data_IF_330871244062
#
_entry.id   IF_330871244062
#
_cell.length_a   1.000
_cell.length_b   1.000
_cell.length_c   1.000
_cell.angle_alpha   90.00
_cell.angle_beta   90.00
_cell.angle_gamma   90.00
#
_symmetry.space_group_name_H-M   'P 1'
#
loop_
_entity.id
_entity.type
_entity.pdbx_description
1 polymer ?
#
# COMPACT_ATOMS: atom_id res chain seq x y z
N UNK A 1 12.44 6.75 12.47
CA UNK A 1 11.81 5.86 11.15
C UNK A 1 10.94 7.31 10.39
N UNK A 2 11.52 7.63 9.43
CA UNK A 2 10.77 9.24 8.73
C UNK A 2 10.46 8.96 7.27
N UNK A 3 10.54 7.69 6.70
CA UNK A 3 10.48 7.33 5.30
C UNK A 3 9.14 7.25 4.60
N UNK A 4 8.31 6.48 5.79
CA UNK A 4 6.40 6.70 5.39
C UNK A 4 6.24 8.05 5.15
N UNK A 5 6.48 9.16 6.15
CA UNK A 5 6.34 10.39 6.00
C UNK A 5 6.36 10.99 5.44
N UNK A 6 7.48 11.15 4.44
CA UNK A 6 8.42 12.07 3.42
C UNK A 6 7.58 11.38 2.07
N UNK A 7 7.03 9.69 1.86
CA UNK A 7 6.68 9.30 0.74
C UNK A 7 4.87 9.98 0.79
N UNK A 8 4.41 10.27 1.90
CA UNK A 8 2.86 10.63 1.98
C UNK A 8 2.24 11.98 1.51
N UNK A 9 3.74 12.94 2.02
CA UNK A 9 3.79 14.23 1.65
C UNK A 9 3.71 14.45 0.09
N UNK A 10 5.27 14.18 -0.38
CA UNK A 10 5.96 13.92 -1.72
C UNK A 10 5.74 13.07 -3.05
N UNK A 11 5.53 12.04 -2.68
CA UNK A 11 5.07 10.66 -3.38
C UNK A 11 4.12 11.47 -4.46
N UNK A 12 4.14 10.31 -5.84
CA UNK A 12 2.90 10.46 -6.55
C UNK A 12 2.20 9.35 -6.10
N UNK A 13 0.88 9.98 -6.35
CA UNK A 13 -0.66 9.26 -6.03
C UNK A 13 -1.00 8.53 -7.42
N UNK A 14 -0.89 6.98 -7.21
CA UNK A 14 -1.35 6.09 -8.22
C UNK A 14 -2.79 4.97 -7.98
N UNK A 15 -2.87 4.72 -8.55
CA UNK A 15 -4.05 3.26 -8.50
C UNK A 15 -3.12 1.95 -8.38
N UNK A 16 -3.55 1.25 -7.40
CA UNK A 16 -2.51 -0.12 -7.66
C UNK A 16 -3.33 -1.20 -7.07
N UNK A 17 -3.03 -2.24 -7.99
CA UNK A 17 -4.02 -3.66 -7.49
C UNK A 17 -3.19 -4.14 -6.72
N UNK A 18 -3.96 -4.73 -5.38
CA UNK A 18 -3.40 -5.49 -4.69
C UNK A 18 -3.43 -6.67 -4.94
N UNK A 19 -1.73 -7.57 -4.96
CA UNK A 19 -1.37 -8.77 -5.46
C UNK A 19 -1.62 -10.04 -4.22
N UNK A 20 -1.34 -9.42 -3.44
CA UNK A 20 -1.28 -10.11 -1.75
C UNK A 20 -0.87 -9.13 -0.73
N UNK A 21 -2.02 -9.79 0.04
CA UNK A 21 -1.47 -9.44 1.71
C UNK A 21 -1.75 -10.52 2.69
N UNK A 22 -0.98 -10.82 3.21
CA UNK A 22 0.01 -11.85 3.89
C UNK A 22 0.20 -11.26 5.59
N UNK A 23 -0.48 -11.91 6.88
CA UNK A 23 0.22 -11.78 7.69
C UNK A 23 1.13 -12.07 7.79
N UNK A 24 2.14 -11.55 8.78
CA UNK A 24 3.37 -11.53 9.03
C UNK A 24 3.34 -12.67 10.63
N UNK A 25 4.56 -12.66 10.86
CA UNK A 25 4.43 -13.28 12.50
C UNK A 25 4.82 -12.34 13.21
N UNK A 26 5.30 -10.92 12.56
CA UNK A 26 5.21 -10.09 13.62
C UNK A 26 4.30 -8.62 13.48
N UNK A 27 3.96 -8.39 15.00
CA UNK A 27 2.93 -7.89 15.76
C UNK A 27 3.69 -5.93 16.24
N UNK A 28 2.70 -5.11 16.01
CA UNK A 28 2.97 -3.88 15.81
C UNK A 28 1.68 -3.19 17.09
N UNK A 29 2.31 -3.35 18.48
CA UNK A 29 1.60 -2.59 19.44
C UNK A 29 0.47 -4.13 19.26
N UNK A 30 -0.59 -3.91 19.67
CA UNK A 30 -1.96 -5.11 19.87
C UNK A 30 -2.57 -5.08 18.25
N UNK A 31 -1.62 -4.45 16.98
CA UNK A 31 -2.14 -5.01 15.75
C UNK A 31 -1.19 -6.41 15.35
N UNK A 32 -1.68 -7.42 14.43
CA UNK A 32 -0.51 -7.69 13.49
C UNK A 32 -0.11 -6.64 12.13
N UNK A 33 0.99 -7.38 12.10
CA UNK A 33 1.60 -6.67 10.82
C UNK A 33 1.30 -7.47 9.52
N UNK A 34 0.71 -6.86 8.47
CA UNK A 34 0.94 -7.41 7.19
C UNK A 34 1.09 -6.90 6.56
N UNK A 35 2.27 -7.77 5.40
CA UNK A 35 3.09 -7.91 4.33
C UNK A 35 2.19 -7.31 2.92
N UNK A 36 1.55 -6.45 2.46
CA UNK A 36 0.96 -5.92 1.30
C UNK A 36 1.66 -5.88 -0.05
N UNK A 37 1.59 -6.62 -0.75
CA UNK A 37 2.26 -6.12 -2.08
C UNK A 37 1.63 -5.79 -3.01
N UNK A 38 1.16 -4.15 -3.87
CA UNK A 38 0.97 -3.77 -4.46
C UNK A 38 1.37 -3.35 -6.18
N UNK A 39 0.47 -3.93 -7.44
CA UNK A 39 1.24 -3.23 -8.56
C UNK A 39 0.54 -2.31 -9.15
N UNK A 40 1.42 -1.30 -9.56
CA UNK A 40 0.96 -0.25 -10.71
C UNK A 40 2.22 -0.18 -11.48
N UNK A 41 1.55 0.83 -12.36
CA UNK A 41 2.28 1.56 -13.45
C UNK A 41 2.67 3.46 -12.56
N UNK A 42 3.70 3.21 -12.84
CA UNK A 42 4.33 4.64 -12.66
C UNK A 42 3.95 5.75 -13.87
N UNK A 43 4.00 6.89 -13.89
CA UNK A 43 4.24 8.10 -14.54
C UNK A 43 5.06 7.68 -15.73
N UNK A 44 5.72 7.41 -16.06
CA UNK A 44 6.55 7.10 -17.14
C UNK A 44 6.05 5.90 -17.42
N UNK A 45 5.24 4.81 -17.32
CA UNK A 45 4.48 3.37 -17.92
C UNK A 45 5.08 2.58 -17.60
N UNK A 46 6.80 2.49 -16.54
CA UNK A 46 7.16 0.94 -15.85
C UNK A 46 5.84 0.55 -15.18
N UNK A 47 5.35 -0.80 -14.91
CA UNK A 47 5.26 -1.80 -14.32
C UNK A 47 6.33 -2.08 -13.18
N UNK A 48 5.42 -1.44 -11.68
CA UNK A 48 6.30 -1.72 -10.61
C UNK A 48 5.10 -2.94 -9.60
N UNK A 49 5.99 -3.63 -8.29
CA UNK A 49 5.49 -4.56 -7.70
C UNK A 49 6.05 -4.23 -6.66
N UNK A 50 5.31 -3.82 -5.56
CA UNK A 50 6.43 -3.06 -4.02
C UNK A 50 5.61 -3.54 -3.23
N UNK A 51 6.21 -3.64 -1.66
CA UNK A 51 5.66 -4.12 -0.82
C UNK A 51 5.48 -3.27 0.45
N UNK A 52 4.84 -3.27 1.38
CA UNK A 52 4.85 -2.45 2.61
C UNK A 52 4.38 -3.20 3.57
N UNK A 53 5.02 -2.84 4.97
CA UNK A 53 4.50 -3.28 6.14
C UNK A 53 3.91 -2.32 6.49
N UNK A 54 2.20 -3.08 7.39
CA UNK A 54 1.55 -1.86 7.59
C UNK A 54 1.05 -3.14 9.15
N UNK A 55 0.69 -2.09 10.16
CA UNK A 55 -0.51 -2.89 11.22
C UNK A 55 -1.76 -2.33 10.69
N UNK A 56 -2.42 -3.63 10.67
CA UNK A 56 -4.31 -3.54 10.20
C UNK A 56 -4.92 -3.98 10.86
N UNK A 57 -6.03 -3.68 11.57
CA UNK A 57 -6.94 -4.67 12.24
C UNK A 57 -8.02 -5.29 11.35
N UNK A 58 -8.62 -6.58 12.05
CA UNK A 58 -9.34 -7.57 11.21
C UNK A 58 -10.60 -6.37 9.62
N UNK A 59 -10.72 -5.57 10.20
CA UNK A 59 -11.49 -4.54 9.33
C UNK A 59 -10.64 -4.34 8.42
N UNK A 60 -9.38 -3.69 9.12
CA UNK A 60 -8.64 -3.36 7.62
C UNK A 60 -8.47 -3.83 6.51
N UNK A 61 -7.45 -5.08 7.04
CA UNK A 61 -7.46 -6.39 6.27
C UNK A 61 -8.54 -7.05 5.02
N UNK A 62 -9.76 -6.72 5.80
CA UNK A 62 -10.40 -7.02 4.82
C UNK A 62 -10.56 -6.23 3.67
N UNK A 63 -10.43 -4.97 3.46
CA UNK A 63 -10.73 -4.08 2.53
C UNK A 63 -9.54 -4.21 1.60
N UNK A 64 -8.01 -4.76 2.01
CA UNK A 64 -7.16 -4.97 1.28
C UNK A 64 -6.92 -6.69 0.48
N UNK A 65 -8.12 -6.94 0.54
CA UNK A 65 -8.42 -8.20 -0.39
C UNK A 65 -7.34 -8.91 -1.77
N UNK A 66 -6.72 -9.70 -2.40
CA UNK A 66 -6.32 -9.46 -3.32
C UNK A 66 -7.77 -9.31 -4.48
N UNK A 67 -7.57 -8.56 -6.04
CA UNK A 67 -8.59 -7.72 -6.74
C UNK A 67 -9.18 -6.55 -6.08
N UNK A 68 -8.70 -5.88 -4.91
CA UNK A 68 -9.32 -4.56 -5.04
C UNK A 68 -8.40 -3.87 -5.35
N UNK A 69 -8.88 -2.42 -5.32
CA UNK A 69 -7.84 -1.15 -5.87
C UNK A 69 -7.67 -0.44 -4.32
N UNK A 70 -5.91 0.10 -4.67
CA UNK A 70 -6.21 1.36 -3.50
C UNK A 70 -5.11 2.26 -4.33
N UNK A 71 -5.07 3.39 -3.70
CA UNK A 71 -4.27 4.35 -4.08
C UNK A 71 -3.46 4.33 -2.93
N UNK A 72 -2.59 4.20 -3.61
CA UNK A 72 -0.94 4.58 -2.92
C UNK A 72 -0.58 5.54 -3.20
N UNK A 73 0.80 5.86 -2.57
CA UNK A 73 1.31 6.90 -3.25
C UNK A 73 3.01 6.42 -3.35
N UNK A 74 3.76 6.62 -4.26
CA UNK A 74 5.09 6.07 -4.85
C UNK A 74 6.34 7.49 -4.65
N UNK A 75 7.38 7.16 -4.13
CA UNK A 75 8.40 7.94 -4.86
C UNK A 75 9.28 7.87 -5.96
N UNK A 76 8.70 9.26 -6.45
CA UNK A 76 9.20 9.26 -8.02
C UNK A 76 10.45 9.01 -8.32
N UNK A 77 11.68 9.07 -6.91
CA UNK A 77 13.39 8.68 -7.41
C UNK A 77 13.47 7.22 -6.76
N UNK A 78 12.30 6.63 -6.11
CA UNK A 78 12.17 4.77 -6.14
C UNK A 78 11.29 4.70 -5.51
N UNK A 79 10.57 4.00 -7.11
CA UNK A 79 9.04 3.38 -6.69
C UNK A 79 8.59 2.24 -6.14
N UNK A 80 9.52 1.41 -5.35
CA UNK A 80 9.61 0.36 -4.97
C UNK A 80 9.31 1.01 -3.49
N UNK A 81 8.94 2.68 -2.84
CA UNK A 81 9.27 3.02 -1.48
C UNK A 81 7.60 3.75 -1.73
N UNK A 82 6.98 2.99 -1.38
CA UNK A 82 5.53 3.15 -1.28
C UNK A 82 4.61 3.17 0.21
N UNK A 83 3.59 4.00 0.10
CA UNK A 83 2.75 4.11 0.98
C UNK A 83 1.70 3.91 0.45
N UNK A 84 0.41 3.66 1.94
CA UNK A 84 -0.74 3.69 1.44
C UNK A 84 -1.58 4.57 1.17
N UNK A 85 -2.27 5.55 0.60
CA UNK A 85 -2.88 6.52 0.92
C UNK A 85 -4.31 6.44 1.59
N UNK A 86 -4.90 7.05 3.43
CA UNK A 86 -5.65 6.69 3.91
C UNK A 86 -7.08 7.11 3.70
N UNK A 87 -7.36 7.12 2.47
CA UNK A 87 -8.77 7.10 1.82
C UNK A 87 -8.91 5.93 1.05
N UNK A 88 -10.07 4.74 1.26
CA UNK A 88 -10.61 3.55 0.42
C UNK A 88 -11.59 4.92 -0.18
N UNK A 89 -11.55 4.91 -1.26
CA UNK A 89 -12.28 5.54 -2.33
C UNK A 89 -13.56 3.65 -2.59
N UNK A 90 -14.56 3.48 -1.79
CA UNK A 90 -15.32 2.68 -1.83
C UNK A 90 -16.05 2.48 -3.81
N UNK A 91 -15.36 2.09 -4.50
CA UNK A 91 -15.93 2.01 -5.88
C UNK A 91 -17.22 1.29 -5.82
N UNK A 92 -18.05 2.10 -5.14
CA UNK A 92 -20.22 1.29 -5.57
C UNK A 92 -20.19 1.29 -6.98
N UNK A 93 -20.33 0.27 -7.36
CA UNK A 93 -21.35 -0.26 -8.79
C UNK A 93 -22.60 -0.16 -8.31
#
# INVERSE_FOLDING_TARGET
MFFQSAVLKNGIAVNADIVSAQQTTMWGGNKPIYKMTSRFKTQQNQEVEASILKDLSFEEIERFKPRNGAIIKYDPKDPQRITLYDNPLILER
#
